data_IF_876427923661
#
_entry.id   IF_876427923661
#
_cell.length_a   1.000
_cell.length_b   1.000
_cell.length_c   1.000
_cell.angle_alpha   90.00
_cell.angle_beta   90.00
_cell.angle_gamma   90.00
#
_symmetry.space_group_name_H-M   'P 1'
#
loop_
_entity.id
_entity.type
_entity.pdbx_description
1 polymer ?
#
# COMPACT_ATOMS: atom_id res chain seq x y z
N UNK A 1 28.99 -28.97 1.96
CA UNK A 1 27.94 -27.87 0.56
C UNK A 1 28.26 -26.66 0.87
N UNK A 2 28.64 -25.91 -0.09
CA UNK A 2 29.45 -24.76 -0.25
C UNK A 2 27.90 -23.89 -0.48
N UNK A 3 27.87 -23.17 0.58
CA UNK A 3 26.41 -21.78 1.05
C UNK A 3 26.80 -21.17 -0.29
N UNK A 4 26.14 -21.23 -1.07
CA UNK A 4 26.17 -20.37 -1.91
C UNK A 4 26.02 -18.68 -1.07
N UNK A 5 27.11 -17.71 -1.75
CA UNK A 5 26.92 -16.37 -0.58
C UNK A 5 25.22 -15.99 -0.69
N UNK A 6 24.92 -15.09 -0.49
CA UNK A 6 23.26 -14.63 -0.60
C UNK A 6 23.53 -13.19 -1.22
N UNK A 7 22.83 -13.46 -2.47
CA UNK A 7 23.20 -12.09 -3.02
C UNK A 7 22.78 -11.17 -2.77
N UNK A 8 23.31 -9.91 -2.75
CA UNK A 8 23.04 -8.53 -2.11
C UNK A 8 21.93 -8.07 -2.48
N UNK A 9 20.93 -7.63 -1.89
CA UNK A 9 19.72 -6.66 -2.16
C UNK A 9 19.78 -5.28 -2.29
N UNK A 10 19.06 -5.37 -3.66
CA UNK A 10 19.50 -4.07 -4.61
C UNK A 10 18.42 -3.65 -4.35
N UNK A 11 17.34 -4.00 -4.31
CA UNK A 11 15.80 -2.98 -4.17
C UNK A 11 15.16 -3.34 -2.45
N UNK A 12 14.55 -1.92 -2.13
CA UNK A 12 13.76 -1.98 -0.41
C UNK A 12 12.33 -1.76 -1.06
N UNK A 13 11.65 -2.60 -0.47
CA UNK A 13 9.89 -1.94 -0.92
C UNK A 13 9.56 -2.26 0.77
N UNK A 14 8.91 -1.22 1.04
CA UNK A 14 8.25 -1.56 2.67
C UNK A 14 6.53 -0.62 2.70
N UNK A 15 6.27 -1.41 3.69
CA UNK A 15 5.10 -0.66 3.58
C UNK A 15 5.32 0.94 4.61
N UNK A 16 4.26 2.40 4.56
CA UNK A 16 3.87 2.32 5.51
C UNK A 16 3.23 2.19 6.38
N UNK A 17 2.05 1.98 6.78
CA UNK A 17 1.40 2.42 7.80
C UNK A 17 1.87 1.14 8.77
N UNK A 18 2.17 0.87 9.99
CA UNK A 18 2.60 0.02 11.22
C UNK A 18 3.69 -0.57 10.82
N UNK A 19 4.78 -0.33 9.61
CA UNK A 19 5.82 -0.66 9.37
C UNK A 19 6.91 -0.13 9.13
N UNK A 20 6.69 1.58 8.78
CA UNK A 20 7.72 2.61 8.96
C UNK A 20 6.98 3.75 10.13
N UNK A 21 5.66 3.76 10.12
CA UNK A 21 5.47 4.56 10.47
C UNK A 21 4.52 4.22 11.56
N UNK A 22 4.79 4.02 12.92
CA UNK A 22 3.69 4.18 13.92
C UNK A 22 2.64 4.71 14.12
N UNK A 23 1.43 4.09 14.72
CA UNK A 23 0.10 4.64 14.77
C UNK A 23 0.12 6.02 15.20
N UNK A 24 -0.61 7.00 14.63
CA UNK A 24 -0.09 8.22 15.29
C UNK A 24 1.18 8.79 15.43
N UNK A 25 2.01 8.36 14.91
CA UNK A 25 3.51 8.55 15.11
C UNK A 25 3.86 9.50 13.92
N UNK A 26 5.56 9.31 14.29
CA UNK A 26 6.49 10.23 12.94
C UNK A 26 7.08 8.86 12.74
N UNK A 27 8.12 8.44 11.46
CA UNK A 27 9.05 7.67 11.12
C UNK A 27 10.18 8.04 12.26
N UNK A 28 11.23 7.09 12.85
CA UNK A 28 11.83 7.44 13.83
C UNK A 28 13.08 7.46 12.80
N UNK A 29 14.29 8.68 13.31
CA UNK A 29 15.34 9.24 12.95
C UNK A 29 16.58 7.95 12.50
N UNK A 30 16.35 6.90 13.24
CA UNK A 30 17.20 5.69 12.94
C UNK A 30 16.64 5.04 11.70
N UNK A 31 15.40 4.85 11.32
CA UNK A 31 14.76 4.22 10.63
C UNK A 31 14.88 5.36 9.17
N UNK A 32 15.05 6.44 9.19
CA UNK A 32 15.24 7.14 7.99
C UNK A 32 17.02 6.93 7.62
N UNK A 33 17.59 7.20 8.77
CA UNK A 33 19.46 6.65 8.70
C UNK A 33 19.44 5.25 8.06
N UNK A 34 18.74 4.03 8.63
CA UNK A 34 19.02 2.68 8.27
C UNK A 34 18.79 2.75 6.28
N UNK A 35 17.16 3.63 5.98
CA UNK A 35 17.38 3.88 4.71
C UNK A 35 18.20 4.59 3.66
N UNK A 36 18.72 5.79 4.15
CA UNK A 36 19.77 6.52 3.65
C UNK A 36 20.78 5.59 3.11
N UNK A 37 21.90 4.99 4.44
CA UNK A 37 22.72 4.15 4.43
C UNK A 37 22.22 3.12 3.84
N UNK A 38 21.64 2.38 3.55
CA UNK A 38 21.11 1.16 2.35
C UNK A 38 20.99 2.17 0.77
N UNK A 39 20.72 3.09 0.71
CA UNK A 39 20.85 4.03 -0.56
C UNK A 39 21.83 4.54 -0.81
N UNK A 40 22.82 4.57 0.54
CA UNK A 40 24.89 5.12 -0.23
C UNK A 40 25.00 3.78 -0.77
N UNK A 41 24.49 2.89 -0.34
CA UNK A 41 25.18 1.13 -0.77
C UNK A 41 24.93 1.09 -2.37
N UNK A 42 23.52 2.09 -3.14
CA UNK A 42 23.28 1.43 -4.28
C UNK A 42 21.79 0.66 -4.10
N UNK A 43 21.34 0.77 -2.70
CA UNK A 43 19.98 -0.12 -3.08
C UNK A 43 19.01 1.07 -3.24
N UNK A 44 17.92 0.33 -3.89
CA UNK A 44 16.90 1.67 -4.43
C UNK A 44 15.94 0.80 -3.50
N UNK A 45 15.45 2.27 -2.79
CA UNK A 45 14.11 1.92 -1.85
C UNK A 45 12.96 2.81 -1.86
N UNK A 46 11.78 2.11 -1.87
CA UNK A 46 10.75 2.62 -2.44
C UNK A 46 9.69 2.38 -1.71
N UNK A 47 8.37 2.98 -1.13
CA UNK A 47 6.94 2.44 -0.34
C UNK A 47 6.09 2.29 -1.66
N UNK A 48 5.52 1.35 -1.04
CA UNK A 48 4.53 0.10 -1.18
C UNK A 48 3.44 0.49 -0.52
N UNK A 49 2.45 1.10 -0.61
CA UNK A 49 0.77 1.66 0.04
C UNK A 49 -0.82 1.45 0.03
N UNK A 50 -1.46 1.08 0.50
CA UNK A 50 -2.81 1.10 0.53
C UNK A 50 -3.08 2.76 0.32
N UNK A 51 -2.23 3.68 0.81
CA UNK A 51 -2.34 4.83 0.51
C UNK A 51 -2.67 5.58 -0.92
N UNK A 52 -3.13 6.70 -1.43
CA UNK A 52 -2.90 7.15 -2.71
C UNK A 52 -1.32 7.75 -2.72
N UNK A 53 -0.93 8.24 -3.74
CA UNK A 53 0.20 8.51 -3.97
C UNK A 53 0.86 9.66 -3.35
N UNK A 54 -0.02 10.89 -3.33
CA UNK A 54 0.09 12.37 -2.92
C UNK A 54 0.55 12.37 -1.11
N UNK A 55 -0.50 11.21 -0.73
CA UNK A 55 -0.35 11.26 0.59
C UNK A 55 1.15 10.32 1.38
N UNK A 56 1.96 10.09 -0.09
CA UNK A 56 3.34 9.16 0.26
C UNK A 56 4.26 9.96 0.03
N UNK A 57 4.10 11.12 -0.46
CA UNK A 57 5.38 12.10 -0.67
C UNK A 57 6.17 13.06 -0.15
N UNK A 58 5.49 13.41 1.33
CA UNK A 58 5.98 14.20 2.31
C UNK A 58 7.13 12.79 3.06
N UNK A 59 6.79 11.61 3.04
CA UNK A 59 7.40 10.81 3.91
C UNK A 59 8.81 10.15 2.58
N UNK A 60 8.24 9.86 1.37
CA UNK A 60 8.85 9.84 0.47
C UNK A 60 10.73 10.74 0.42
N UNK A 61 10.00 12.19 0.49
CA UNK A 61 11.21 13.16 0.66
C UNK A 61 12.21 13.34 2.32
N UNK A 62 11.08 12.88 2.89
CA UNK A 62 11.59 12.93 4.33
C UNK A 62 12.60 11.79 4.53
N UNK A 63 12.42 10.52 4.30
CA UNK A 63 13.26 9.53 4.11
C UNK A 63 14.49 8.87 3.10
N UNK A 64 14.26 10.54 1.93
CA UNK A 64 14.97 10.46 0.87
C UNK A 64 14.95 9.43 -0.47
N UNK A 65 13.64 9.02 -0.64
CA UNK A 65 13.59 7.77 -1.30
C UNK A 65 13.79 7.99 -2.46
N UNK A 66 14.25 7.04 -3.71
CA UNK A 66 14.41 7.03 -5.29
C UNK A 66 13.86 6.23 -6.22
N UNK A 67 13.45 5.54 -5.60
CA UNK A 67 11.93 4.52 -6.53
C UNK A 67 10.97 5.19 -6.57
N UNK A 68 10.19 4.42 -7.64
CA UNK A 68 8.82 4.85 -7.95
C UNK A 68 7.72 5.08 -6.79
N UNK A 69 6.95 5.59 -6.12
CA UNK A 69 6.02 5.16 -5.37
C UNK A 69 5.07 4.26 -5.54
N UNK A 70 4.54 2.67 -4.85
CA UNK A 70 3.37 2.36 -5.56
C UNK A 70 2.37 2.73 -4.52
N UNK A 71 1.23 3.54 -4.71
CA UNK A 71 -0.42 3.71 -4.22
C UNK A 71 -1.48 2.58 -4.52
N UNK A 72 -2.54 2.74 -4.04
CA UNK A 72 -3.91 2.01 -3.95
C UNK A 72 -3.40 0.74 -4.37
N UNK A 73 -2.85 0.15 -2.75
CA UNK A 73 -2.01 -1.48 -3.09
C UNK A 73 -2.02 -1.93 -4.48
N UNK A 74 -1.35 -1.40 -5.37
CA UNK A 74 -0.14 -1.80 -6.13
C UNK A 74 -1.31 -1.44 -7.55
N UNK A 75 -2.22 -0.95 -7.36
CA UNK A 75 -3.01 -0.58 -8.75
C UNK A 75 -2.18 0.47 -9.26
N UNK A 76 -1.47 1.86 -9.02
CA UNK A 76 -1.39 2.98 -8.91
C UNK A 76 0.21 2.94 -8.72
N UNK A 77 1.57 3.29 -9.93
CA UNK A 77 3.02 4.12 -9.45
C UNK A 77 3.17 5.40 -10.13
N UNK A 78 3.80 6.49 -9.30
CA UNK A 78 4.15 7.34 -9.86
C UNK A 78 5.84 7.32 -9.49
N UNK A 79 6.15 8.08 -10.16
CA UNK A 79 7.77 8.83 -9.77
C UNK A 79 7.70 9.97 -9.17
N UNK A 80 8.47 9.96 -8.33
CA UNK A 80 8.68 10.94 -6.86
C UNK A 80 8.69 12.70 -8.03
N UNK A 81 7.66 13.23 -7.27
CA UNK A 81 8.20 14.38 -8.28
C UNK A 81 9.33 15.57 -6.97
N UNK A 82 10.41 16.77 -7.84
CA UNK A 82 11.20 17.32 -6.94
C UNK A 82 10.40 17.80 -5.92
N UNK A 83 11.31 17.94 -4.85
CA UNK A 83 11.07 18.66 -3.63
C UNK A 83 10.54 20.25 -3.65
N UNK A 84 9.03 20.51 -3.65
CA UNK A 84 8.60 21.67 -4.20
C UNK A 84 8.01 22.18 -5.24
N UNK A 85 8.25 20.85 -6.07
CA UNK A 85 7.72 20.76 -7.12
C UNK A 85 5.70 20.08 -7.03
N UNK A 86 5.21 21.06 -6.90
CA UNK A 86 3.61 20.72 -7.41
C UNK A 86 2.99 19.21 -7.89
N UNK A 87 2.36 18.73 -7.58
CA UNK A 87 1.53 17.62 -7.73
C UNK A 87 2.25 16.42 -7.55
N UNK A 88 1.69 15.13 -8.34
CA UNK A 88 1.82 13.92 -7.80
C UNK A 88 2.73 12.69 -8.26
N UNK A 89 3.73 13.61 -9.02
CA UNK A 89 4.78 13.57 -10.27
C UNK A 89 3.99 12.72 -11.38
N UNK A 90 5.07 11.69 -12.22
CA UNK A 90 4.92 11.64 -13.29
C UNK A 90 4.28 10.15 -13.18
N UNK A 91 2.65 9.95 -13.44
CA UNK A 91 2.27 8.44 -13.49
C UNK A 91 2.91 7.34 -14.64
N UNK A 92 3.14 6.45 -13.86
CA UNK A 92 4.13 5.51 -14.53
C UNK A 92 3.35 4.04 -14.68
N UNK A 93 2.68 3.38 -14.31
CA UNK A 93 1.61 2.31 -14.40
C UNK A 93 0.10 3.15 -13.30
N UNK A 94 -0.92 2.32 -14.09
CA UNK A 94 -1.94 2.47 -13.69
C UNK A 94 -2.77 1.16 -13.97
N UNK A 95 -3.62 0.03 -12.98
CA UNK A 95 -4.35 -0.64 -13.58
C UNK A 95 -5.55 -0.53 -12.92
N UNK A 96 -6.94 -0.15 -13.99
CA UNK A 96 -8.16 0.38 -13.61
C UNK A 96 -9.11 -0.77 -13.01
N UNK A 97 -9.41 -0.32 -12.10
CA UNK A 97 -10.89 -1.23 -12.11
C UNK A 97 -11.84 -0.25 -13.14
N UNK A 98 -12.98 -0.82 -14.22
CA UNK A 98 -13.80 -0.15 -14.83
C UNK A 98 -14.48 0.32 -14.11
N UNK A 99 -15.20 1.48 -14.05
CA UNK A 99 -16.00 2.64 -13.00
C UNK A 99 -17.24 2.03 -13.06
N UNK A 100 -18.20 0.77 -14.01
CA UNK A 100 -19.55 0.34 -13.92
C UNK A 100 -19.24 -1.31 -13.14
N UNK A 101 -17.88 -1.36 -12.73
CA UNK A 101 -17.35 -2.41 -11.54
C UNK A 101 -17.35 -1.64 -10.35
N UNK A 102 -16.84 -0.58 -9.82
CA UNK A 102 -16.97 0.23 -8.64
C UNK A 102 -18.09 0.63 -8.60
N UNK A 103 -19.22 0.53 -9.66
CA UNK A 103 -20.72 1.74 -9.19
C UNK A 103 -21.41 -0.02 -8.78
N UNK A 104 -20.78 -1.17 -9.01
CA UNK A 104 -21.19 -2.29 -8.25
C UNK A 104 -20.94 -2.55 -7.37
N UNK A 105 -19.39 -2.85 -6.82
CA UNK A 105 -19.01 -2.51 -5.61
C UNK A 105 -19.75 -1.47 -4.91
N UNK A 106 -19.61 -0.33 -4.89
CA UNK A 106 -20.46 0.73 -4.30
C UNK A 106 -21.84 0.34 -3.87
N UNK A 107 -23.02 0.06 -5.01
CA UNK A 107 -24.01 -0.65 -4.72
C UNK A 107 -24.07 -1.83 -3.65
N UNK A 108 -23.44 -2.44 -4.00
CA UNK A 108 -23.25 -4.00 -3.29
C UNK A 108 -22.56 -3.87 -1.46
N UNK A 109 -22.00 -2.25 -1.35
CA UNK A 109 -21.83 -2.11 -0.15
C UNK A 109 -23.29 -1.25 0.31
N UNK A 110 -23.77 -0.58 -0.39
CA UNK A 110 -25.05 0.01 0.29
C UNK A 110 -26.15 -0.82 0.76
N UNK A 111 -26.02 -2.11 0.18
CA UNK A 111 -26.96 -3.47 0.40
C UNK A 111 -26.87 -4.27 1.73
N UNK A 112 -25.33 -3.73 2.04
CA UNK A 112 -25.09 -4.59 2.87
C UNK A 112 -24.67 -3.74 4.40
N UNK A 113 -25.28 -2.45 4.45
CA UNK A 113 -25.01 -1.32 5.30
C UNK A 113 -23.62 -1.05 5.67
N UNK A 114 -23.09 -0.98 4.26
CA UNK A 114 -21.43 -0.33 4.44
C UNK A 114 -21.45 1.07 3.66
N UNK A 115 -20.30 1.87 3.90
CA UNK A 115 -20.68 2.61 3.22
C UNK A 115 -18.75 3.17 2.03
N UNK A 116 -19.37 3.21 1.00
CA UNK A 116 -18.28 2.51 -0.15
C UNK A 116 -17.50 4.27 -0.58
N UNK A 117 -16.58 4.36 -0.83
CA UNK A 117 -16.20 5.48 -2.04
C UNK A 117 -15.13 4.85 -2.67
N UNK A 118 -14.89 5.81 -3.86
CA UNK A 118 -14.25 5.14 -4.88
C UNK A 118 -12.96 6.31 -5.17
N UNK A 119 -11.81 5.77 -5.47
CA UNK A 119 -10.71 6.60 -5.56
C UNK A 119 -10.13 6.20 -7.25
N UNK A 120 -10.22 7.58 -7.80
CA UNK A 120 -10.02 7.99 -9.88
C UNK A 120 -8.91 7.55 -9.81
N UNK A 121 -7.87 6.91 -9.95
CA UNK A 121 -6.50 7.54 -10.14
C UNK A 121 -6.02 7.56 -8.45
N UNK A 122 -5.70 8.96 -7.98
CA UNK A 122 -5.47 9.60 -6.94
C UNK A 122 -6.74 10.20 -6.26
N UNK A 123 -7.85 10.32 -6.75
CA UNK A 123 -8.63 11.14 -6.08
C UNK A 123 -9.68 10.30 -5.70
N UNK A 124 -10.05 10.97 -4.70
CA UNK A 124 -11.15 10.38 -3.22
C UNK A 124 -12.40 11.18 -3.82
N UNK A 125 -13.43 9.92 -4.21
CA UNK A 125 -15.00 9.97 -4.39
C UNK A 125 -15.92 9.63 -3.63
N UNK A 126 -16.32 10.50 -2.50
CA UNK A 126 -17.74 10.37 -1.78
C UNK A 126 -18.85 10.47 -1.73
N UNK A 127 -20.07 9.58 -1.70
CA UNK A 127 -21.21 10.20 -1.77
C UNK A 127 -21.74 11.34 -0.56
N UNK A 128 -21.96 12.01 -0.46
CA UNK A 128 -21.89 13.75 -0.21
C UNK A 128 -22.81 13.00 1.29
N UNK A 129 -23.16 11.77 1.01
CA UNK A 129 -24.39 11.57 2.65
C UNK A 129 -23.42 10.97 3.35
N UNK A 130 -22.19 10.25 2.89
CA UNK A 130 -20.98 9.75 3.54
C UNK A 130 -20.94 9.84 4.55
N UNK A 131 -21.22 9.39 6.28
CA UNK A 131 -20.81 10.06 7.43
C UNK A 131 -19.22 10.05 7.52
N UNK A 132 -18.59 9.25 6.88
CA UNK A 132 -17.02 9.61 6.90
C UNK A 132 -16.35 10.58 6.15
N UNK A 133 -17.14 11.69 5.44
CA UNK A 133 -16.39 12.55 4.42
C UNK A 133 -15.63 13.59 5.24
N UNK A 134 -16.08 13.95 6.35
CA UNK A 134 -14.86 14.51 7.53
C UNK A 134 -14.21 13.81 8.53
N UNK A 135 -14.07 13.10 8.71
CA UNK A 135 -13.12 12.19 8.70
C UNK A 135 -12.02 12.28 7.77
N UNK A 136 -12.41 12.09 6.10
CA UNK A 136 -11.52 11.86 5.05
C UNK A 136 -10.87 13.40 5.30
N UNK A 137 -11.72 14.79 5.34
CA UNK A 137 -11.47 15.57 5.67
C UNK A 137 -10.37 16.51 6.34
N UNK A 138 -10.26 15.50 7.39
CA UNK A 138 -9.35 15.79 8.59
C UNK A 138 -7.99 15.02 8.40
N UNK A 139 -8.33 13.61 7.68
CA UNK A 139 -7.09 12.82 7.79
C UNK A 139 -6.19 12.72 6.92
N UNK A 140 -7.17 13.17 5.16
CA UNK A 140 -6.06 13.98 4.38
C UNK A 140 -5.63 15.12 4.25
N UNK A 141 -4.43 15.44 3.95
CA UNK A 141 -3.28 16.97 4.30
C UNK A 141 -2.86 16.97 3.02
N UNK A 142 -2.42 18.22 2.65
CA UNK A 142 -1.37 19.17 1.53
C UNK A 142 -1.96 18.59 0.58
N UNK A 143 -1.54 17.78 -0.58
CA UNK A 143 -1.57 17.09 -1.93
C UNK A 143 -2.95 16.71 -1.93
N UNK A 144 -2.61 15.70 -0.82
CA UNK A 144 -3.83 14.69 -1.36
C UNK A 144 -5.65 15.18 -0.64
N UNK A 145 -5.49 16.26 0.35
CA UNK A 145 -6.97 16.79 0.51
C UNK A 145 -7.51 17.50 -0.47
N UNK A 146 -6.37 17.90 -0.99
CA UNK A 146 -6.93 18.93 -2.49
C UNK A 146 -8.30 17.38 -3.88
N UNK A 147 -7.43 16.17 -3.59
CA UNK A 147 -8.14 15.51 -4.38
C UNK A 147 -8.99 14.72 -3.76
N UNK A 148 -10.06 14.94 -2.75
CA UNK A 148 -11.28 14.58 -1.81
C UNK A 148 -12.20 15.51 -2.30
N UNK A 149 -13.78 15.26 -3.10
CA UNK A 149 -14.36 15.39 -3.39
C UNK A 149 -15.98 14.48 -3.35
N UNK A 150 -16.82 15.09 -3.10
CA UNK A 150 -17.87 14.60 -2.76
C UNK A 150 -18.81 14.87 -4.32
N UNK A 151 -19.70 13.58 -4.37
CA UNK A 151 -20.73 13.65 -5.62
C UNK A 151 -22.42 13.81 -4.58
N UNK A 152 -23.22 13.67 -5.39
CA UNK A 152 -25.03 13.50 -4.68
C UNK A 152 -25.06 12.38 -5.01
N UNK A 153 -24.80 11.30 -5.83
CA UNK A 153 -24.76 10.13 -5.66
C UNK A 153 -23.67 9.10 -6.50
N UNK A 154 -22.83 8.45 -5.70
CA UNK A 154 -21.74 7.64 -6.35
C UNK A 154 -21.96 6.63 -7.26
N UNK A 155 -23.14 5.43 -7.03
CA UNK A 155 -23.44 4.74 -7.76
C UNK A 155 -24.10 5.26 -9.08
N UNK A 156 -24.63 6.29 -9.34
CA UNK A 156 -24.81 6.90 -10.89
C UNK A 156 -23.49 7.41 -11.23
N UNK A 157 -22.87 8.32 -10.23
CA UNK A 157 -21.39 9.17 -11.22
C UNK A 157 -20.94 8.38 -11.49
N UNK A 158 -20.38 6.85 -11.10
CA UNK A 158 -19.52 6.05 -11.48
C UNK A 158 -20.23 4.93 -12.70
N UNK A 159 -21.52 4.88 -13.02
CA UNK A 159 -22.24 3.83 -14.15
C UNK A 159 -22.34 5.34 -15.07
N UNK A 160 -22.84 6.12 -14.52
CA UNK A 160 -22.70 7.17 -16.15
C UNK A 160 -21.56 7.49 -16.81
N UNK A 161 -20.08 7.24 -15.97
CA UNK A 161 -19.03 8.10 -16.95
C UNK A 161 -17.66 6.90 -16.92
N UNK A 162 -17.62 6.99 -18.26
CA UNK A 162 -16.22 6.26 -18.36
C UNK A 162 -15.14 6.70 -17.66
N UNK A 163 -14.91 6.15 -16.13
CA UNK A 163 -14.12 5.96 -15.58
C UNK A 163 -13.27 4.96 -15.49
N UNK A 164 -12.01 5.08 -14.77
CA UNK A 164 -10.85 3.77 -14.49
C UNK A 164 -10.47 4.41 -13.24
N UNK A 165 -11.24 2.99 -11.72
CA UNK A 165 -10.88 3.34 -10.76
C UNK A 165 -9.63 3.03 -10.43
N UNK A 166 -8.83 3.31 -9.25
CA UNK A 166 -8.08 2.46 -8.76
C UNK A 166 -8.38 1.27 -7.86
N UNK A 167 -9.28 1.83 -6.97
CA UNK A 167 -10.08 1.13 -6.05
C UNK A 167 -11.24 1.74 -5.56
N UNK A 168 -11.79 0.74 -4.87
CA UNK A 168 -13.23 0.71 -3.99
C UNK A 168 -12.80 0.58 -2.64
N UNK A 169 -13.31 1.56 -1.32
CA UNK A 169 -13.04 0.64 -0.12
C UNK A 169 -13.85 1.07 0.49
N UNK A 170 -14.56 0.45 1.35
CA UNK A 170 -15.76 0.21 1.69
C UNK A 170 -15.29 0.55 3.76
N UNK A 171 -16.05 1.00 4.59
CA UNK A 171 -15.96 0.73 5.92
C UNK A 171 -17.18 0.14 6.43
N UNK A 172 -16.66 -0.38 6.83
CA UNK A 172 -17.28 -2.05 7.85
C UNK A 172 -17.38 -1.48 9.27
N UNK A 173 -18.08 -1.22 10.44
CA UNK A 173 -17.83 -1.26 11.43
C UNK A 173 -17.30 -2.29 12.24
N UNK A 174 -16.22 -1.73 13.23
CA UNK A 174 -15.10 -2.88 13.80
C UNK A 174 -15.93 -4.21 14.07
N UNK A 175 -14.74 -4.96 13.96
CA UNK A 175 -15.03 -6.44 14.37
C UNK A 175 -16.04 -7.18 13.24
N UNK A 176 -17.21 -6.53 12.31
CA UNK A 176 -17.55 -7.23 11.14
C UNK A 176 -16.68 -7.77 10.31
N UNK A 177 -15.51 -7.20 9.38
CA UNK A 177 -15.09 -7.11 8.07
C UNK A 177 -14.89 -8.78 7.66
N UNK A 178 -14.66 -9.49 8.63
CA UNK A 178 -14.39 -10.91 8.30
C UNK A 178 -15.67 -11.80 7.78
N UNK A 179 -17.09 -11.22 8.07
CA UNK A 179 -18.05 -11.62 7.60
C UNK A 179 -18.52 -11.32 6.21
N UNK A 180 -18.07 -9.75 6.50
CA UNK A 180 -18.51 -9.29 5.18
C UNK A 180 -17.66 -9.50 3.26
N UNK A 181 -16.21 -10.22 4.19
CA UNK A 181 -15.32 -10.00 3.41
C UNK A 181 -15.40 -11.35 2.43
N UNK A 182 -16.22 -12.28 3.14
CA UNK A 182 -16.36 -13.84 2.67
C UNK A 182 -17.75 -13.57 1.32
N UNK A 183 -18.24 -12.53 1.95
CA UNK A 183 -19.54 -12.72 1.10
C UNK A 183 -18.72 -11.79 -0.19
N UNK A 184 -18.23 -10.71 -0.13
CA UNK A 184 -17.70 -9.80 -0.88
C UNK A 184 -16.80 -10.75 -1.67
N UNK A 185 -16.21 -11.56 -1.73
CA UNK A 185 -15.10 -12.45 -2.33
C UNK A 185 -16.03 -13.85 -2.94
N UNK A 186 -17.13 -14.08 -2.71
CA UNK A 186 -17.98 -14.61 -3.16
C UNK A 186 -19.35 -13.66 -4.05
N UNK A 187 -19.43 -12.75 -4.03
CA UNK A 187 -20.23 -12.11 -4.85
C UNK A 187 -19.50 -11.35 -6.41
N UNK A 188 -18.07 -11.15 -5.97
CA UNK A 188 -17.25 -10.39 -6.64
C UNK A 188 -16.72 -11.32 -7.64
N UNK A 189 -16.23 -12.97 -7.19
CA UNK A 189 -15.40 -13.56 -7.64
C UNK A 189 -15.02 -13.90 -8.93
N UNK A 190 -14.14 -13.16 -9.71
CA UNK A 190 -13.75 -13.86 -11.32
C UNK A 190 -13.90 -12.09 -11.64
N UNK A 191 -14.72 -11.02 -11.02
CA UNK A 191 -14.78 -9.16 -11.45
C UNK A 191 -13.71 -8.54 -10.59
N UNK A 192 -13.85 -8.60 -9.09
CA UNK A 192 -12.94 -8.03 -8.39
C UNK A 192 -11.94 -9.21 -7.12
N UNK A 193 -10.89 -8.24 -6.98
CA UNK A 193 -10.22 -9.08 -5.77
C UNK A 193 -10.71 -8.04 -4.51
N UNK A 194 -10.90 -8.51 -3.45
CA UNK A 194 -11.49 -8.11 -2.38
C UNK A 194 -10.30 -8.61 -1.24
N UNK A 195 -9.75 -7.82 -0.57
CA UNK A 195 -9.24 -7.77 0.88
C UNK A 195 -9.08 -6.64 1.65
N UNK A 196 -8.53 -6.43 3.02
CA UNK A 196 -8.45 -5.71 3.99
C UNK A 196 -7.37 -5.41 4.00
N UNK A 197 -7.57 -4.00 4.85
CA UNK A 197 -5.87 -3.33 4.68
C UNK A 197 -6.40 -2.65 5.83
N UNK A 198 -7.15 -2.79 7.11
CA UNK A 198 -7.44 -1.92 8.27
C UNK A 198 -8.57 -2.91 9.09
N UNK A 199 -8.71 -3.01 9.99
CA UNK A 199 -9.85 -4.37 10.44
C UNK A 199 -11.31 -3.29 10.20
N UNK A 200 -11.48 -2.44 9.81
CA UNK A 200 -12.64 -1.63 9.62
C UNK A 200 -12.98 -1.11 8.00
N UNK A 201 -11.52 -1.76 6.94
CA UNK A 201 -11.45 -1.41 5.45
C UNK A 201 -11.59 -2.53 4.53
N UNK A 202 -12.19 -2.63 3.71
CA UNK A 202 -12.69 -3.65 2.81
C UNK A 202 -12.28 -2.97 1.61
N UNK A 203 -11.33 -3.67 1.11
CA UNK A 203 -11.32 -2.78 -0.67
C UNK A 203 -11.09 -3.91 -1.57
N UNK A 204 -11.79 -3.27 -2.37
CA UNK A 204 -12.15 -3.72 -3.85
C UNK A 204 -11.25 -3.07 -4.72
N UNK A 205 -10.20 -4.35 -5.79
CA UNK A 205 -9.74 -3.61 -6.88
C UNK A 205 -9.95 -4.64 -7.62
N UNK A 206 -9.23 -4.14 -9.36
CA UNK A 206 -9.46 -5.77 -10.14
C UNK A 206 -8.61 -6.57 -10.08
N UNK A 207 -8.73 -7.28 -11.09
CA UNK A 207 -8.10 -8.86 -10.33
C UNK A 207 -6.65 -9.03 -10.20
N UNK A 208 -5.94 -9.58 -9.85
CA UNK A 208 -4.13 -9.31 -9.90
C UNK A 208 -3.85 -8.14 -9.20
N UNK A 209 -4.60 -7.41 -9.08
CA UNK A 209 -3.77 -6.31 -8.42
C UNK A 209 -3.86 -6.09 -6.95
N UNK A 210 -2.58 -6.51 -6.49
CA UNK A 210 -1.96 -6.51 -5.16
C UNK A 210 -0.70 -5.53 -4.84
N UNK A 211 -0.22 -5.37 -4.08
CA UNK A 211 1.47 -5.17 -3.65
C UNK A 211 2.44 -5.99 -4.38
N UNK A 212 1.70 -7.40 -4.16
CA UNK A 212 3.28 -8.80 -4.95
C UNK A 212 3.11 -8.21 -6.36
N UNK A 213 2.56 -8.17 -6.98
CA UNK A 213 2.14 -8.23 -8.36
C UNK A 213 3.07 -6.58 -8.78
N UNK A 214 2.60 -6.01 -8.09
CA UNK A 214 3.10 -4.14 -7.92
C UNK A 214 4.74 -4.49 -8.11
N UNK A 215 5.33 -5.20 -6.89
CA UNK A 215 6.43 -5.49 -6.43
C UNK A 215 7.37 -6.21 -7.63
N UNK A 216 6.27 -7.50 -8.24
CA UNK A 216 6.91 -7.96 -9.32
C UNK A 216 7.32 -7.22 -10.66
N UNK A 217 5.93 -6.46 -10.64
CA UNK A 217 6.45 -5.38 -11.95
C UNK A 217 7.50 -4.54 -11.57
N UNK A 218 7.42 -3.55 -10.55
CA UNK A 218 9.06 -2.73 -9.58
C UNK A 218 10.24 -3.47 -10.75
N UNK A 219 10.63 -4.90 -9.79
CA UNK A 219 11.42 -5.55 -9.70
C UNK A 219 12.15 -5.69 -11.31
N UNK A 220 11.17 -6.28 -12.19
CA UNK A 220 11.11 -6.53 -13.68
C UNK A 220 11.75 -5.08 -14.29
N UNK A 221 11.18 -3.97 -13.81
CA UNK A 221 11.05 -2.52 -14.70
C UNK A 221 12.72 -1.90 -13.95
N UNK A 222 13.05 -2.36 -12.86
CA UNK A 222 14.55 -1.69 -12.31
C UNK A 222 15.55 -2.87 -12.80
N UNK A 223 15.15 -4.22 -13.55
CA UNK A 223 16.12 -5.23 -13.66
C UNK A 223 16.53 -6.08 -12.78
N UNK A 224 15.64 -5.69 -11.68
CA UNK A 224 16.46 -6.81 -10.14
C UNK A 224 15.65 -7.78 -10.00
N UNK A 225 16.46 -9.29 -9.91
CA UNK A 225 16.06 -10.24 -9.60
C UNK A 225 15.47 -10.50 -8.22
N UNK A 226 13.99 -11.09 -8.21
CA UNK A 226 13.21 -11.18 -6.80
C UNK A 226 14.33 -11.78 -5.55
N UNK A 227 15.02 -12.56 -6.08
CA UNK A 227 15.78 -12.80 -4.93
C UNK A 227 17.40 -11.61 -4.34
N UNK A 228 17.07 -10.77 -5.00
CA UNK A 228 17.76 -10.01 -4.67
C UNK A 228 16.70 -8.41 -3.92
N UNK A 229 15.45 -8.41 -3.72
CA UNK A 229 14.21 -7.68 -3.26
C UNK A 229 14.15 -7.95 -1.13
N UNK A 230 14.22 -7.02 -0.86
CA UNK A 230 13.72 -7.23 0.66
C UNK A 230 12.28 -6.39 0.49
N UNK A 231 11.86 -6.99 1.43
CA UNK A 231 9.99 -6.37 1.58
C UNK A 231 9.36 -6.21 2.55
N UNK A 232 9.21 -5.38 3.65
CA UNK A 232 8.90 -5.14 4.46
C UNK A 232 7.27 -5.14 4.71
N UNK A 233 6.70 -5.81 5.55
CA UNK A 233 4.94 -4.91 6.19
C UNK A 233 4.50 -5.90 6.88
N UNK A 234 3.35 -5.93 7.17
CA UNK A 234 2.63 -5.79 8.52
C UNK A 234 1.29 -7.15 8.72
N UNK A 235 0.20 -6.12 7.36
CA UNK A 235 -0.81 -6.47 7.31
C UNK A 235 -1.04 -7.78 6.00
N UNK A 236 -2.03 -8.34 6.11
CA UNK A 236 -2.81 -9.08 4.79
C UNK A 236 -2.90 -8.74 3.82
N UNK A 237 -2.45 -7.36 3.32
CA UNK A 237 -2.09 -6.70 2.38
C UNK A 237 -1.07 -6.89 1.57
N UNK A 238 0.12 -7.18 2.43
CA UNK A 238 1.56 -7.27 2.53
C UNK A 238 1.90 -8.56 2.23
N UNK A 239 0.92 -9.61 2.63
CA UNK A 239 0.85 -11.49 1.95
C UNK A 239 1.96 -11.45 0.74
N UNK A 240 1.12 -11.39 -0.33
CA UNK A 240 1.47 -11.54 -1.58
C UNK A 240 2.93 -10.84 -2.01
N UNK A 241 3.60 -9.40 -1.24
CA UNK A 241 4.55 -8.90 -1.35
C UNK A 241 5.39 -9.49 -0.62
N UNK A 242 5.23 -10.15 0.94
CA UNK A 242 6.50 -10.49 1.11
C UNK A 242 7.54 -12.19 0.92
N UNK A 243 6.06 -12.66 0.47
CA UNK A 243 5.84 -14.00 -0.44
C UNK A 243 6.76 -14.08 -1.54
N UNK A 244 6.82 -13.16 -2.45
CA UNK A 244 7.50 -12.95 -3.78
C UNK A 244 8.82 -12.41 -3.48
N UNK A 245 9.01 -11.37 -2.68
CA UNK A 245 10.30 -11.25 -2.15
C UNK A 245 11.40 -12.42 -1.73
N UNK A 246 12.94 -12.12 -2.21
CA UNK A 246 13.56 -12.83 -1.64
C UNK A 246 13.73 -12.80 -0.28
N UNK A 247 13.48 -11.98 0.07
CA UNK A 247 13.63 -11.53 1.82
C UNK A 247 12.20 -10.74 2.39
N UNK A 248 11.76 -11.36 2.26
CA UNK A 248 10.37 -11.07 3.07
C UNK A 248 10.42 -11.00 4.37
N UNK A 249 9.75 -9.83 5.02
CA UNK A 249 9.99 -9.32 6.76
C UNK A 249 8.65 -9.08 7.06
N UNK A 250 8.36 -10.06 7.72
CA UNK A 250 6.82 -9.40 8.58
C UNK A 250 7.17 -8.94 9.91
N UNK A 251 6.70 -7.56 10.49
CA UNK A 251 6.56 -6.98 11.37
C UNK A 251 5.70 -7.64 12.67
N UNK A 252 6.29 -7.96 13.90
CA UNK A 252 6.01 -8.25 15.19
C UNK A 252 4.89 -7.62 15.37
N UNK A 253 3.65 -8.68 15.67
CA UNK A 253 1.98 -8.26 15.65
C UNK A 253 1.64 -8.52 14.44
N UNK A 254 2.49 -8.50 13.06
CA UNK A 254 1.33 -9.47 11.81
C UNK A 254 0.72 -10.66 11.76
N UNK A 255 -0.71 -10.45 11.09
CA UNK A 255 -1.37 -11.87 11.20
C UNK A 255 -0.32 -12.72 11.25
N UNK A 256 -1.11 -13.62 11.71
CA UNK A 256 -0.22 -15.20 11.22
C UNK A 256 -0.01 -15.42 10.26
N UNK A 257 -0.96 -15.72 8.81
CA UNK A 257 -0.41 -16.41 7.52
C UNK A 257 0.17 -15.02 7.03
N UNK A 258 0.82 -13.80 7.52
CA UNK A 258 1.09 -12.82 6.89
C UNK A 258 2.72 -13.42 7.41
N UNK A 259 3.07 -13.44 8.57
CA UNK A 259 3.97 -14.17 9.57
C UNK A 259 4.64 -15.17 8.33
N UNK A 260 3.84 -16.44 8.70
CA UNK A 260 3.87 -17.49 7.55
C UNK A 260 4.44 -17.76 6.36
N UNK A 261 4.77 -16.34 6.00
CA UNK A 261 5.02 -16.32 3.91
C UNK A 261 6.13 -15.50 4.42
N UNK A 262 6.62 -14.95 5.48
CA UNK A 262 7.82 -14.15 5.39
C UNK A 262 9.01 -15.36 6.03
N UNK A 263 10.51 -14.84 4.98
CA UNK A 263 11.70 -15.09 5.82
C UNK A 263 12.51 -15.02 7.25
N UNK A 264 11.57 -13.17 7.44
CA UNK A 264 11.94 -12.96 8.49
C UNK A 264 11.20 -12.22 9.10
N UNK A 265 11.02 -12.49 10.57
CA UNK A 265 10.45 -11.18 11.69
C UNK A 265 11.70 -10.58 12.04
N UNK A 266 10.99 -9.10 11.78
CA UNK A 266 11.12 -7.96 12.79
C UNK A 266 10.52 -7.60 14.07
N UNK A 267 11.10 -6.92 14.82
CA UNK A 267 10.46 -5.93 16.19
C UNK A 267 9.32 -5.57 15.64
N UNK A 268 8.98 -4.65 16.27
CA UNK A 268 7.52 -4.24 16.66
C UNK A 268 7.80 -2.45 15.48
N UNK A 269 7.13 -1.90 14.83
CA UNK A 269 7.88 -0.57 14.21
C UNK A 269 7.62 0.29 15.73
N UNK A 270 7.24 0.36 16.60
CA UNK A 270 7.81 1.31 17.69
C UNK A 270 8.85 1.10 18.61
N UNK A 271 9.45 -0.54 18.10
CA UNK A 271 10.96 -0.87 18.38
C UNK A 271 11.88 -0.78 16.88
N UNK A 272 11.84 0.13 16.14
CA UNK A 272 12.67 0.33 15.47
C UNK A 272 12.93 -1.11 14.17
N UNK A 273 11.57 -1.56 14.42
CA UNK A 273 12.35 -3.08 13.81
C UNK A 273 12.32 -3.19 12.06
N UNK A 274 11.96 -2.19 11.39
CA UNK A 274 12.05 -1.95 9.80
C UNK A 274 13.70 -1.59 10.64
N UNK A 275 13.94 -0.86 10.75
CA UNK A 275 15.48 -0.17 10.88
C UNK A 275 16.48 -1.29 11.02
N UNK A 276 16.17 -2.48 12.25
CA UNK A 276 17.05 -3.18 12.64
C UNK A 276 17.33 -4.33 11.58
N UNK A 277 16.08 -4.22 10.67
CA UNK A 277 16.33 -5.69 9.88
C UNK A 277 16.56 -4.69 8.35
N UNK A 278 16.91 -4.01 8.20
CA UNK A 278 17.77 -2.97 7.24
C UNK A 278 19.23 -3.08 7.66
N UNK A 279 19.31 -3.05 9.03
CA UNK A 279 20.90 -2.92 9.98
C UNK A 279 21.21 -4.17 9.36
N UNK A 280 20.98 -5.20 9.88
CA UNK A 280 20.90 -6.69 9.85
C UNK A 280 21.34 -6.93 8.55
N UNK A 281 20.17 -7.14 7.46
CA UNK A 281 20.33 -7.37 6.21
C UNK A 281 20.81 -6.73 4.96
N UNK A 282 20.63 -5.94 5.15
CA UNK A 282 21.74 -5.01 4.22
C UNK A 282 22.88 -3.96 4.46
N UNK A 283 22.92 -3.61 5.65
CA UNK A 283 24.15 -3.07 6.16
C UNK A 283 25.54 -3.53 6.58
N UNK A 284 24.82 -5.10 7.24
CA UNK A 284 25.66 -5.82 8.11
C UNK A 284 26.29 -6.06 9.27
N UNK A 285 25.38 -5.14 9.79
CA UNK A 285 25.55 -4.91 11.43
C UNK A 285 24.91 -5.93 11.73
N UNK A 286 25.80 -6.24 12.62
CA UNK A 286 25.57 -7.28 14.04
C UNK A 286 24.22 -6.57 14.81
N UNK A 287 23.30 -7.07 14.48
CA UNK A 287 22.05 -6.42 15.56
C UNK A 287 22.60 -6.82 17.17
N UNK A 288 22.57 -5.56 17.89
CA UNK A 288 22.63 -5.29 19.27
C UNK A 288 21.50 -5.75 19.64
#
# INVERSE_FOLDING_TARGET
MTVKPALPIRLLVMDLDGTLLPHGGVIAERTVDAIRAARAKGVIATISSGRNVPSLIEYAHQIGLDGPLIGMQGAIAREIPAKGEAGSGRLIRHFPLPGHLGAKAVAWCRENNLWGHAVIRDDYRLDVRDPHVRQYETWLQGEARKRLGTVPDLVTYLAERRLYLSKVVAHAPEGHVDGVLDRARATFAGELDVTISHPEYLEFTAPGVNKGTALRWLARRLKTPLGQVMAIGDQYNDLEMLDVAGHGVAMAGAPGPVRAVAQYEAPRCEDDGAARMIERLILGSAGE
#
